data_IF_890024604192
#
_entry.id   IF_890024604192
#
_cell.length_a   1.000
_cell.length_b   1.000
_cell.length_c   1.000
_cell.angle_alpha   90.00
_cell.angle_beta   90.00
_cell.angle_gamma   90.00
#
_symmetry.space_group_name_H-M   'P 1'
#
loop_
_entity.id
_entity.type
_entity.pdbx_description
1 polymer ?
#
# COMPACT_ATOMS: atom_id res chain seq x y z
N UNK A 1 -12.69 6.12 13.21
CA UNK A 1 -11.03 6.83 12.52
C UNK A 1 -10.85 7.62 11.65
N UNK A 2 -10.87 8.93 11.59
CA UNK A 2 -10.98 9.64 10.41
C UNK A 2 -10.02 9.35 9.92
N UNK A 3 -10.81 9.53 8.45
CA UNK A 3 -10.07 8.98 6.80
C UNK A 3 -8.47 9.62 6.11
N UNK A 4 -8.47 10.63 7.28
CA UNK A 4 -7.10 11.96 6.73
C UNK A 4 -5.94 11.40 8.12
N UNK A 5 -6.43 10.40 9.08
CA UNK A 5 -5.53 9.53 10.14
C UNK A 5 -5.05 8.42 9.05
N UNK A 6 -5.58 7.94 8.67
CA UNK A 6 -5.07 6.64 7.78
C UNK A 6 -4.37 7.26 6.65
N UNK A 7 -4.62 8.27 6.23
CA UNK A 7 -3.57 9.01 4.93
C UNK A 7 -2.51 8.98 5.49
N UNK A 8 -2.09 9.93 6.57
CA UNK A 8 -1.29 10.32 7.18
C UNK A 8 -0.05 9.47 7.66
N UNK A 9 -0.36 8.41 8.27
CA UNK A 9 0.20 7.53 8.73
C UNK A 9 0.81 6.52 7.39
N UNK A 10 -0.26 6.12 6.24
CA UNK A 10 0.62 5.78 5.49
C UNK A 10 1.67 6.57 4.30
N UNK A 11 1.25 8.08 4.32
CA UNK A 11 2.02 8.88 3.86
C UNK A 11 3.42 9.00 5.09
N UNK A 12 3.54 8.87 5.95
CA UNK A 12 4.35 8.88 7.01
C UNK A 12 5.56 7.38 7.33
N UNK A 13 4.89 6.49 6.68
CA UNK A 13 5.72 5.44 6.48
C UNK A 13 6.30 5.05 5.20
N UNK A 14 6.03 5.86 4.30
CA UNK A 14 6.67 6.12 2.81
C UNK A 14 8.10 7.28 3.32
N UNK A 15 7.99 8.18 4.07
CA UNK A 15 8.59 9.51 4.29
C UNK A 15 9.78 8.74 5.66
N UNK A 16 9.36 7.88 6.52
CA UNK A 16 10.32 7.16 7.32
C UNK A 16 11.52 6.57 6.57
N UNK A 17 11.22 5.61 5.23
CA UNK A 17 11.64 4.55 4.83
C UNK A 17 12.58 5.70 4.01
N UNK A 18 12.55 6.97 3.93
CA UNK A 18 13.55 8.03 3.23
C UNK A 18 13.26 7.26 1.48
N UNK A 19 11.99 6.97 1.45
CA UNK A 19 11.46 6.23 -0.42
C UNK A 19 9.76 6.35 -0.38
N UNK A 20 10.00 7.84 -1.34
CA UNK A 20 10.45 8.90 -1.53
C UNK A 20 10.85 9.51 -0.30
N UNK A 21 12.17 10.57 -0.30
CA UNK A 21 12.16 11.51 1.14
C UNK A 21 11.51 12.73 1.16
N UNK A 22 10.80 12.97 2.13
CA UNK A 22 10.15 14.04 2.38
C UNK A 22 10.17 15.25 1.71
N UNK A 23 11.20 16.02 1.19
CA UNK A 23 12.01 16.71 0.55
C UNK A 23 11.21 16.75 -0.76
N UNK A 24 11.47 15.13 -1.69
CA UNK A 24 11.41 14.86 -2.95
C UNK A 24 9.66 15.38 -3.14
N UNK A 25 9.10 14.35 -2.40
CA UNK A 25 7.35 14.65 -2.40
C UNK A 25 7.14 16.34 -2.33
N UNK A 26 7.94 16.75 -1.75
CA UNK A 26 7.44 18.36 -1.49
C UNK A 26 7.29 18.95 -2.65
N UNK A 27 9.07 19.46 -3.04
CA UNK A 27 9.69 20.18 -4.18
C UNK A 27 8.91 19.56 -5.53
N UNK A 28 8.82 18.11 -5.72
CA UNK A 28 7.46 17.82 -6.61
C UNK A 28 6.68 18.55 -6.94
N UNK A 29 5.77 18.11 -5.69
CA UNK A 29 4.25 18.85 -5.81
C UNK A 29 3.83 20.35 -5.62
N UNK A 30 5.17 20.73 -5.30
CA UNK A 30 5.37 22.74 -5.08
C UNK A 30 4.57 22.48 -3.79
N UNK A 31 4.75 21.77 -2.90
CA UNK A 31 3.73 21.69 -1.58
C UNK A 31 5.21 22.33 -0.68
N UNK A 32 4.79 23.46 0.25
CA UNK A 32 5.85 23.75 1.43
C UNK A 32 6.11 22.71 2.25
N UNK A 33 7.73 22.65 2.84
CA UNK A 33 8.16 21.79 3.32
C UNK A 33 7.58 21.46 4.95
N UNK A 34 7.22 23.24 5.37
CA UNK A 34 6.94 22.73 6.51
C UNK A 34 5.00 22.32 6.79
N UNK A 35 4.73 22.56 5.55
CA UNK A 35 3.02 22.40 5.05
C UNK A 35 2.90 20.90 5.33
N UNK A 36 3.54 20.02 4.44
CA UNK A 36 3.89 19.02 4.35
C UNK A 36 4.33 17.94 5.75
N UNK A 37 5.01 18.81 6.44
CA UNK A 37 5.65 18.53 7.99
C UNK A 37 4.08 18.87 8.75
N UNK A 38 3.55 19.94 9.17
CA UNK A 38 2.35 20.02 9.21
C UNK A 38 1.27 19.31 9.34
N UNK A 39 1.32 18.65 8.03
CA UNK A 39 0.22 17.65 7.70
C UNK A 39 0.07 16.18 8.53
N UNK A 40 1.83 15.95 8.04
CA UNK A 40 2.16 14.31 8.81
C UNK A 40 1.88 14.41 10.39
N UNK A 41 1.93 16.04 10.87
CA UNK A 41 1.44 15.48 12.56
C UNK A 41 0.19 16.05 13.30
N UNK A 42 -0.39 16.52 11.54
CA UNK A 42 -2.11 16.24 12.10
C UNK A 42 -2.36 17.77 12.77
N UNK A 43 -1.61 18.90 12.20
CA UNK A 43 -1.89 20.32 12.46
C UNK A 43 -2.53 20.56 11.83
N UNK A 44 -2.17 20.87 10.39
CA UNK A 44 -3.33 21.01 9.19
C UNK A 44 -3.74 20.21 7.92
N UNK A 45 -5.04 20.13 7.47
CA UNK A 45 -5.22 19.17 6.63
C UNK A 45 -5.09 19.99 5.10
N UNK A 46 -4.79 18.95 4.58
CA UNK A 46 -5.06 19.38 2.95
C UNK A 46 -5.95 19.16 2.40
N UNK A 47 -6.34 19.57 1.06
CA UNK A 47 -7.78 19.25 0.10
C UNK A 47 -7.55 18.41 -0.17
N UNK A 48 -8.96 17.43 -0.36
CA UNK A 48 -8.84 16.21 -1.25
C UNK A 48 -8.12 16.37 -2.32
N UNK A 49 -8.26 17.04 -3.20
CA UNK A 49 -7.46 17.23 -4.82
C UNK A 49 -5.78 17.15 -4.63
N UNK A 50 -5.25 17.53 -2.80
CA UNK A 50 -4.09 17.62 -3.01
C UNK A 50 -3.58 16.46 -2.85
N UNK A 51 -4.45 15.37 -2.04
CA UNK A 51 -3.86 14.20 -0.87
C UNK A 51 -4.42 12.80 -2.28
N UNK A 52 -4.74 13.40 -3.36
CA UNK A 52 -4.91 12.83 -4.94
C UNK A 52 -3.31 13.14 -5.20
N UNK A 53 -2.84 13.93 -5.51
CA UNK A 53 -1.54 14.40 -6.38
C UNK A 53 -0.61 14.03 -4.99
N UNK A 54 -0.71 13.50 -4.14
CA UNK A 54 0.15 13.16 -3.18
C UNK A 54 0.64 11.75 -3.17
N UNK A 55 -0.70 10.81 -3.23
CA UNK A 55 -1.04 9.51 -3.48
C UNK A 55 -0.24 9.14 -5.04
N UNK A 56 -1.33 9.97 -6.61
CA UNK A 56 -0.78 9.53 -7.26
C UNK A 56 0.61 9.87 -7.62
N UNK A 57 1.78 10.85 -6.98
CA UNK A 57 2.90 10.89 -6.99
C UNK A 57 3.53 9.55 -6.60
N UNK A 58 3.11 8.70 -5.36
CA UNK A 58 3.59 7.92 -4.60
C UNK A 58 3.51 6.69 -5.84
N UNK A 59 2.55 6.33 -6.61
CA UNK A 59 1.94 5.41 -8.09
C UNK A 59 0.91 4.76 -7.14
N UNK A 60 -0.13 5.67 -6.61
CA UNK A 60 -1.49 4.85 -5.91
C UNK A 60 -2.49 5.80 -5.98
N UNK A 61 -3.44 5.32 -5.79
CA UNK A 61 -4.84 6.18 -5.53
C UNK A 61 -5.28 6.55 -3.78
N UNK A 62 -5.60 7.44 -3.71
CA UNK A 62 -6.59 7.86 -2.14
C UNK A 62 -6.41 6.24 -1.64
N UNK A 63 -7.78 5.59 -2.44
CA UNK A 63 -8.15 4.35 -1.36
C UNK A 63 -6.97 3.59 -0.79
N UNK A 64 -6.04 3.55 -1.81
CA UNK A 64 -4.99 2.42 -1.55
C UNK A 64 -4.08 3.47 -0.46
N UNK A 65 -4.07 4.19 -0.31
CA UNK A 65 -3.70 5.24 0.83
C UNK A 65 -3.92 5.01 2.00
N UNK A 66 -5.31 4.71 2.30
CA UNK A 66 -6.32 4.24 3.37
C UNK A 66 -6.33 2.71 3.75
N UNK A 67 -6.48 2.01 2.61
CA UNK A 67 -6.15 0.41 3.28
C UNK A 67 -4.38 0.13 3.46
N UNK A 68 -3.29 0.90 3.65
CA UNK A 68 -2.51 1.11 3.82
C UNK A 68 -1.96 1.52 5.24
N UNK A 69 -2.60 2.68 5.25
CA UNK A 69 -2.89 3.08 6.71
C UNK A 69 -3.49 2.23 7.86
N UNK A 70 -4.39 1.50 7.17
CA UNK A 70 -5.46 0.78 8.13
C UNK A 70 -4.81 -0.22 8.54
N UNK A 71 -3.94 -1.29 7.56
CA UNK A 71 -2.88 -2.10 8.00
C UNK A 71 -2.00 -1.99 8.83
N UNK A 72 -1.35 -0.74 8.69
CA UNK A 72 -0.18 -0.11 9.74
C UNK A 72 -0.85 -0.02 10.68
N UNK A 73 -2.01 0.56 10.72
CA UNK A 73 -2.30 0.56 12.66
C UNK A 73 -3.01 -0.84 13.21
N UNK A 74 -3.51 -1.43 12.24
CA UNK A 74 -3.73 -2.55 12.23
C UNK A 74 -2.58 -4.06 12.90
N UNK A 75 -1.41 -3.73 12.69
CA UNK A 75 -0.24 -4.32 12.46
C UNK A 75 0.03 -5.47 11.91
N UNK A 76 -0.93 -5.41 10.94
CA UNK A 76 -0.68 -6.45 9.53
C UNK A 76 0.22 -6.00 8.79
N UNK A 77 0.44 -6.85 8.51
CA UNK A 77 1.81 -6.68 7.25
C UNK A 77 1.76 -6.21 6.04
N UNK A 78 2.93 -4.86 5.60
CA UNK A 78 1.89 -4.33 4.32
C UNK A 78 2.33 -5.12 3.48
N UNK A 79 1.22 -4.92 2.33
CA UNK A 79 1.50 -5.46 0.62
C UNK A 79 3.25 -5.10 -0.08
N UNK A 80 3.69 -4.62 0.94
CA UNK A 80 5.59 -4.76 0.57
C UNK A 80 6.19 -5.08 1.09
N UNK A 81 6.10 -5.98 2.33
CA UNK A 81 6.61 -6.79 3.78
C UNK A 81 6.23 -8.20 3.11
N UNK A 82 5.02 -7.99 1.91
CA UNK A 82 4.73 -9.64 1.11
C UNK A 82 5.58 -9.75 0.36
N UNK A 83 6.72 -11.03 0.56
CA UNK A 83 7.53 -11.51 -0.23
C UNK A 83 6.99 -11.63 -2.04
N UNK A 84 7.69 -10.84 -2.58
CA UNK A 84 7.48 -11.41 -4.41
C UNK A 84 6.97 -12.58 -4.24
N UNK A 85 5.52 -12.28 -5.10
CA UNK A 85 4.79 -13.28 -5.57
C UNK A 85 6.01 -15.15 -5.68
N UNK A 86 6.91 -15.07 -6.27
CA UNK A 86 7.89 -15.80 -6.58
C UNK A 86 8.30 -16.31 -5.08
N UNK A 87 8.65 -15.23 -4.08
CA UNK A 87 9.26 -15.52 -2.71
C UNK A 87 8.05 -16.85 -2.20
N UNK A 88 6.64 -16.09 -1.84
CA UNK A 88 5.56 -17.19 -1.58
C UNK A 88 5.11 -18.37 -2.25
N UNK A 89 5.63 -18.35 -3.46
CA UNK A 89 5.73 -19.88 -4.40
C UNK A 89 6.70 -20.80 -3.80
N UNK A 90 7.84 -20.44 -3.59
CA UNK A 90 9.43 -21.24 -3.06
C UNK A 90 8.69 -21.47 -1.50
N UNK A 91 8.09 -20.82 -0.96
CA UNK A 91 8.23 -20.86 0.71
C UNK A 91 6.51 -21.76 1.41
N UNK A 92 6.25 -22.58 1.36
CA UNK A 92 4.87 -22.98 1.94
C UNK A 92 4.53 -22.43 3.56
N UNK A 93 5.66 -21.36 4.17
CA UNK A 93 5.27 -21.02 5.31
C UNK A 93 4.94 -20.30 4.94
N UNK A 94 5.43 -19.48 4.19
CA UNK A 94 5.03 -17.37 3.93
C UNK A 94 3.58 -17.53 3.48
N UNK A 95 3.07 -19.06 2.00
CA UNK A 95 1.86 -18.66 2.06
C UNK A 95 0.77 -19.50 3.16
N UNK A 96 1.17 -19.64 4.49
CA UNK A 96 0.10 -20.03 5.53
C UNK A 96 0.23 -18.94 5.96
N UNK A 97 1.23 -17.99 7.03
CA UNK A 97 1.30 -16.60 7.31
C UNK A 97 -0.09 -15.96 6.68
N UNK A 98 -0.06 -15.79 5.74
CA UNK A 98 -1.16 -14.84 4.80
C UNK A 98 -2.16 -15.91 4.09
N UNK A 99 -2.42 -16.96 4.62
CA UNK A 99 -3.79 -17.17 4.78
C UNK A 99 -4.12 -18.32 3.40
N UNK A 100 -2.88 -18.37 2.55
CA UNK A 100 -3.38 -18.82 1.12
C UNK A 100 -3.86 -20.63 1.40
N UNK A 101 -4.90 -20.84 0.67
CA UNK A 101 -5.62 -21.73 0.68
C UNK A 101 -5.23 -22.66 -0.83
N UNK A 102 -5.72 -24.56 -0.89
CA UNK A 102 -5.06 -24.95 -1.97
C UNK A 102 -6.11 -24.49 -3.63
N UNK A 103 -6.64 -23.71 -3.11
CA UNK A 103 -7.54 -22.75 -4.33
C UNK A 103 -6.56 -21.99 -4.67
N UNK A 104 -5.41 -21.55 -4.22
CA UNK A 104 -4.51 -20.32 -4.54
C UNK A 104 -3.43 -21.14 -5.62
N UNK A 105 -3.15 -22.33 -5.24
CA UNK A 105 -2.03 -23.25 -6.48
C UNK A 105 -2.77 -22.79 -8.14
N UNK A 106 -4.33 -22.73 -8.38
CA UNK A 106 -4.63 -21.85 -9.70
C UNK A 106 -5.01 -20.46 -10.02
N UNK A 107 -4.10 -20.08 -9.05
CA UNK A 107 -4.01 -18.62 -9.37
C UNK A 107 -2.45 -18.22 -9.81
N UNK A 108 -1.71 -19.04 -8.81
CA UNK A 108 0.31 -19.39 -9.60
C UNK A 108 0.19 -19.51 -10.89
N UNK A 109 -0.75 -20.61 -11.20
CA UNK A 109 -0.66 -20.82 -12.86
C UNK A 109 -1.61 -19.91 -13.55
N UNK A 110 -2.74 -19.18 -13.43
CA UNK A 110 -2.77 -18.15 -14.27
C UNK A 110 -1.72 -16.58 -14.03
N UNK A 111 -1.11 -16.52 -13.03
CA UNK A 111 0.01 -15.72 -12.83
C UNK A 111 1.21 -15.66 -13.45
N UNK A 112 1.64 -17.19 -13.87
CA UNK A 112 2.60 -17.81 -14.28
C UNK A 112 2.42 -17.52 -15.83
N UNK A 113 1.11 -17.52 -16.15
CA UNK A 113 0.69 -17.91 -18.01
C UNK A 113 0.47 -15.92 -18.45
N UNK A 114 0.37 -15.24 -17.34
CA UNK A 114 0.37 -13.58 -17.87
C UNK A 114 1.34 -13.49 -18.00
N UNK A 115 1.04 -12.53 -19.21
CA UNK A 115 1.82 -11.40 -19.30
C UNK A 115 2.49 -10.66 -18.61
N UNK A 116 3.81 -9.86 -18.52
CA UNK A 116 4.12 -9.19 -17.04
C UNK A 116 3.43 -7.76 -16.73
N UNK A 117 2.96 -7.37 -18.19
CA UNK A 117 2.45 -6.22 -17.43
C UNK A 117 1.00 -6.61 -16.56
N UNK A 118 0.56 -7.44 -16.79
CA UNK A 118 -0.70 -7.92 -15.95
C UNK A 118 -0.37 -8.86 -14.72
N UNK A 119 0.50 -9.07 -14.49
CA UNK A 119 1.16 -9.54 -12.88
C UNK A 119 0.83 -8.98 -11.82
N UNK A 120 0.85 -7.44 -11.80
CA UNK A 120 0.92 -6.47 -11.12
C UNK A 120 -0.69 -6.21 -10.51
N UNK A 121 -1.82 -6.16 -11.52
CA UNK A 121 -3.21 -6.43 -11.42
C UNK A 121 -3.58 -7.53 -11.02
N UNK A 122 -3.11 -8.21 -11.40
CA UNK A 122 -3.45 -9.94 -10.42
C UNK A 122 -2.92 -9.79 -9.28
N UNK A 123 -1.87 -9.94 -8.94
CA UNK A 123 -1.65 -9.23 -7.24
C UNK A 123 -1.98 -8.28 -6.67
N UNK A 124 -2.47 -7.07 -7.10
CA UNK A 124 -3.55 -6.17 -6.25
C UNK A 124 -5.21 -7.14 -6.31
N UNK A 125 -5.45 -7.84 -7.38
CA UNK A 125 -6.84 -8.44 -6.61
C UNK A 125 -6.36 -9.56 -6.15
N UNK A 126 -5.63 -10.20 -5.73
CA UNK A 126 -5.46 -11.17 -4.68
C UNK A 126 -5.33 -10.71 -3.49
N UNK A 127 -4.47 -9.55 -3.39
CA UNK A 127 -4.62 -8.75 -1.99
C UNK A 127 -6.28 -8.49 -1.73
N UNK A 128 -6.53 -7.67 -2.69
CA UNK A 128 -8.19 -7.06 -2.17
C UNK A 128 -8.63 -8.33 -1.71
N UNK A 129 -9.15 -9.64 -2.76
CA UNK A 129 -9.49 -10.79 -2.11
C UNK A 129 -9.65 -11.04 -1.04
N UNK A 130 -7.75 -11.09 -0.66
CA UNK A 130 -7.30 -11.66 1.11
C UNK A 130 -8.35 -10.84 1.79
N UNK A 131 -7.79 -9.44 2.04
CA UNK A 131 -9.21 -9.01 2.56
C UNK A 131 -10.42 -8.80 2.84
N UNK A 132 -11.05 -9.17 2.11
CA UNK A 132 -12.49 -9.56 2.37
C UNK A 132 -12.73 -10.93 2.69
N UNK A 133 -11.95 -11.49 2.63
CA UNK A 133 -12.37 -13.34 3.05
C UNK A 133 -11.79 -12.71 4.87
N UNK A 134 -10.57 -12.49 5.74
CA UNK A 134 -10.31 -12.13 6.71
C UNK A 134 -11.29 -10.94 7.29
N UNK A 135 -11.98 -10.22 6.56
CA UNK A 135 -12.93 -9.88 7.00
C UNK A 135 -14.34 -10.05 7.78
N UNK A 136 -14.49 -11.76 7.69
CA UNK A 136 -16.00 -12.95 8.11
C UNK A 136 -15.49 -13.33 9.26
#
# INVERSE_FOLDING_TARGET
>A
MEHLELFRVALKSFTDQKNPPQSDIADTLGIGRTQLNDFLKGRKDFSGKRLEEIAKYLSKTFTEMLIIGERILSGEPHPYDMPNIETLIQSPEAAQIYGLSARESKIIEIWRSLPEEHKNELYVLMLERHYYVTKK
#
